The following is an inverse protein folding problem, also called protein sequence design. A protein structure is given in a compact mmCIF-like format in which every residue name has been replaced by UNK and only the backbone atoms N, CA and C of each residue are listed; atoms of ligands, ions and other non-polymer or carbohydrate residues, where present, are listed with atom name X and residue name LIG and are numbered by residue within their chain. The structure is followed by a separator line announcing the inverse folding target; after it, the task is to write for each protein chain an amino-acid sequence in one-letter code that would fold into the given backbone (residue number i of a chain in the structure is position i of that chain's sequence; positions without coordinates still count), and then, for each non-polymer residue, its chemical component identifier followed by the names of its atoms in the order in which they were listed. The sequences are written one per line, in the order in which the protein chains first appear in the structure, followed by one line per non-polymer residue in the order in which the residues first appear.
data_IF_426726181554
#
_entry.id   IF_426726181554
#
_cell.length_a   1.000
_cell.length_b   1.000
_cell.length_c   1.000
_cell.angle_alpha   90.00
_cell.angle_beta   90.00
_cell.angle_gamma   90.00
#
_symmetry.space_group_name_H-M   'P 1'
#
loop_
_entity.id
_entity.type
_entity.pdbx_description
1 polymer ?
#
# COMPACT_ATOMS: atom_id res chain seq x y z
N UNK A 1 16.19 9.08 3.47
CA UNK A 1 14.90 9.50 4.31
C UNK A 1 14.15 7.84 4.33
N UNK A 2 13.64 7.61 5.40
CA UNK A 2 12.57 6.39 5.43
C UNK A 2 10.77 7.11 5.23
N UNK A 3 10.18 6.90 4.28
CA UNK A 3 8.92 7.02 3.95
C UNK A 3 7.76 6.10 4.45
N UNK A 4 7.02 6.28 5.33
CA UNK A 4 6.03 5.52 5.80
C UNK A 4 4.56 6.31 5.41
N UNK A 5 3.81 5.16 4.49
CA UNK A 5 2.62 5.19 3.93
C UNK A 5 1.42 5.13 5.06
N UNK A 6 0.47 6.05 5.19
CA UNK A 6 -0.73 5.69 5.93
C UNK A 6 -1.76 6.72 5.29
N UNK A 7 -3.56 6.06 6.34
CA UNK A 7 -4.08 6.93 5.52
C UNK A 7 -5.01 6.16 4.30
N UNK A 8 -6.31 5.58 3.99
CA UNK A 8 -6.17 5.48 3.06
C UNK A 8 -6.51 3.84 2.39
N UNK A 9 -5.62 3.01 3.21
CA UNK A 9 -5.32 1.96 2.83
C UNK A 9 -6.17 0.66 3.32
N UNK A 10 -7.07 0.41 2.17
CA UNK A 10 -7.89 -0.48 2.82
C UNK A 10 -8.46 -2.17 2.28
N UNK A 11 -7.03 -2.79 1.88
CA UNK A 11 -6.95 -3.87 1.24
C UNK A 11 -5.03 -4.21 1.15
N UNK A 12 -4.60 -5.34 1.14
CA UNK A 12 -3.40 -5.43 0.49
C UNK A 12 -2.64 -5.04 -0.42
N UNK A 13 -3.68 -4.73 -2.04
CA UNK A 13 -3.14 -4.27 -2.46
C UNK A 13 -2.69 -2.71 -2.97
N UNK A 14 -3.92 -2.27 -2.17
CA UNK A 14 -3.28 -0.75 -1.36
C UNK A 14 -2.07 -0.70 -0.99
N UNK A 15 -1.50 -1.46 0.02
CA UNK A 15 -0.34 -1.75 0.44
C UNK A 15 0.86 -2.14 -0.63
N UNK A 16 0.50 -2.88 -1.43
CA UNK A 16 1.65 -3.26 -2.51
C UNK A 16 1.78 -2.02 -3.48
N UNK A 17 0.80 -1.70 -3.79
CA UNK A 17 0.89 -0.09 -4.60
C UNK A 17 1.68 1.09 -3.50
N UNK A 18 2.02 0.99 -2.56
CA UNK A 18 2.38 2.15 -1.00
C UNK A 18 3.76 1.70 -1.47
N UNK A 19 4.37 0.51 -1.30
CA UNK A 19 5.31 -0.21 -1.22
C UNK A 19 6.21 0.02 -2.61
N UNK A 20 5.63 -0.14 -3.55
CA UNK A 20 5.96 0.10 -5.00
C UNK A 20 6.27 1.76 -5.34
N UNK A 21 5.58 3.00 -4.69
CA UNK A 21 5.95 4.11 -5.07
C UNK A 21 6.88 4.42 -3.58
N UNK A 22 7.91 3.58 -2.99
CA UNK A 22 8.54 3.39 -2.25
C UNK A 22 8.52 3.62 -0.57
N UNK A 23 7.33 3.50 -0.19
CA UNK A 23 6.96 3.44 1.30
C UNK A 23 7.77 2.09 1.89
N UNK A 24 8.34 2.12 3.00
CA UNK A 24 9.30 1.51 3.91
C UNK A 24 8.19 0.21 5.00
N UNK A 25 6.83 1.42 5.48
CA UNK A 25 5.94 0.21 6.26
C UNK A 25 4.78 1.27 6.01
N UNK A 26 3.77 0.90 6.29
CA UNK A 26 2.33 1.15 6.28
C UNK A 26 1.76 0.81 7.10
N UNK A 27 0.90 1.95 8.05
CA UNK A 27 0.02 2.03 8.90
C UNK A 27 -1.52 1.72 8.93
N UNK A 28 -2.16 1.23 9.31
CA UNK A 28 -3.35 1.07 9.41
C UNK A 28 -4.34 1.63 10.51
N UNK A 29 -5.28 1.80 10.13
CA UNK A 29 -6.40 2.68 11.48
C UNK A 29 -7.64 2.23 10.96
N UNK A 30 -8.55 2.76 10.59
CA UNK A 30 -10.08 2.74 10.61
C UNK A 30 -10.29 1.38 10.17
N UNK A 31 -9.80 0.67 8.53
CA UNK A 31 -10.17 -0.64 8.70
C UNK A 31 -9.95 -1.31 9.73
N UNK A 32 -8.91 -1.37 10.69
CA UNK A 32 -8.79 -1.92 12.28
C UNK A 32 -9.51 -2.11 13.01
N UNK A 33 -9.89 -0.42 13.20
CA UNK A 33 -10.84 -0.46 14.19
C UNK A 33 -12.60 -0.66 13.82
N UNK A 34 -12.85 -0.59 12.37
CA UNK A 34 -14.48 -1.16 12.07
C UNK A 34 -14.61 -2.68 12.16
N UNK A 35 -12.92 -3.73 11.77
CA UNK A 35 -13.02 -4.72 11.67
C UNK A 35 -12.75 -5.26 13.48
N UNK A 36 -12.42 -4.35 14.39
CA UNK A 36 -12.59 -4.85 15.90
C UNK A 36 -14.25 -4.93 16.38
N UNK A 37 -14.55 -3.09 15.85
CA UNK A 37 -15.72 -2.87 16.41
C UNK A 37 -17.20 -3.73 15.95
N UNK A 38 -16.82 -4.18 14.38
CA UNK A 38 -18.43 -4.89 13.78
C UNK A 38 -18.06 -6.77 13.72
N UNK A 39 -16.60 -7.00 13.73
CA UNK A 39 -16.33 -8.55 13.67
C UNK A 39 -15.88 -9.28 15.00
N UNK A 40 -15.48 -8.33 15.90
CA UNK A 40 -14.38 -8.73 17.10
C UNK A 40 -13.11 -9.19 17.01
N UNK A 41 -12.50 -9.72 17.87
CA UNK A 41 -10.67 -9.59 17.94
C UNK A 41 -10.37 -10.81 17.03
N UNK A 42 -10.98 -11.88 17.08
CA UNK A 42 -10.89 -13.25 16.68
C UNK A 42 -10.70 -13.02 15.39
N UNK A 43 -11.80 -12.56 14.76
CA UNK A 43 -11.94 -12.34 12.95
C UNK A 43 -11.33 -11.14 12.57
N UNK A 44 -10.80 -10.14 13.47
CA UNK A 44 -9.76 -9.18 12.61
C UNK A 44 -8.09 -9.68 12.90
N UNK A 45 -7.75 -10.66 13.53
CA UNK A 45 -6.49 -11.26 13.74
C UNK A 45 -6.50 -11.89 12.74
N UNK A 46 -7.78 -13.45 12.11
CA UNK A 46 -7.77 -13.87 11.02
C UNK A 46 -7.62 -12.77 9.85
N UNK A 47 -8.22 -11.59 9.61
CA UNK A 47 -8.01 -11.04 8.30
C UNK A 47 -6.95 -10.24 8.39
N UNK A 48 -6.30 -10.01 9.29
CA UNK A 48 -4.85 -9.22 9.26
C UNK A 48 -3.61 -10.56 8.76
N UNK A 49 -4.13 -11.91 9.13
CA UNK A 49 -2.86 -12.71 8.83
C UNK A 49 -3.32 -13.53 7.07
N UNK A 50 -4.59 -13.06 7.20
CA UNK A 50 -5.15 -13.14 5.72
C UNK A 50 -4.94 -12.70 4.46
N UNK A 51 -4.38 -11.65 5.51
CA UNK A 51 -4.04 -9.87 4.58
C UNK A 51 -2.74 -10.28 4.36
N UNK A 52 -1.38 -10.93 4.86
CA UNK A 52 -0.06 -11.06 4.87
C UNK A 52 0.09 -12.11 4.13
N UNK A 53 -1.27 -12.73 4.11
CA UNK A 53 -1.15 -14.04 2.92
C UNK A 53 -0.97 -13.63 1.61
N UNK A 54 -2.09 -12.63 1.43
CA UNK A 54 -2.48 -11.63 0.07
C UNK A 54 -1.30 -10.99 -0.43
N UNK A 55 -0.96 -10.71 0.12
CA UNK A 55 0.63 -9.56 0.19
C UNK A 55 1.62 -10.75 -0.32
N UNK A 56 2.03 -11.36 0.38
CA UNK A 56 2.99 -12.45 -0.48
C UNK A 56 2.29 -13.07 -1.85
N UNK A 57 1.45 -13.59 -1.72
CA UNK A 57 0.95 -13.55 -3.36
C UNK A 57 0.57 -12.55 -4.54
N UNK A 58 0.50 -11.39 -4.10
CA UNK A 58 0.58 -10.45 -5.06
C UNK A 58 2.63 -10.18 -5.32
N UNK A 59 2.49 -10.32 -4.31
CA UNK A 59 4.22 -9.88 -4.54
C UNK A 59 4.79 -11.20 -5.49
N UNK A 60 4.60 -12.43 -5.43
CA UNK A 60 5.10 -13.86 -5.90
C UNK A 60 4.46 -13.40 -7.44
N UNK A 61 2.98 -12.83 -8.00
CA UNK A 61 2.40 -12.65 -9.14
C UNK A 61 3.29 -11.39 -9.62
N UNK A 62 3.91 -10.57 -9.09
CA UNK A 62 4.99 -9.51 -9.69
C UNK A 62 6.14 -10.09 -9.68
N UNK A 63 6.80 -10.90 -9.34
CA UNK A 63 8.20 -11.58 -9.57
C UNK A 63 9.04 -10.96 -8.44
N UNK A 64 8.59 -10.47 -6.93
CA UNK A 64 9.31 -10.01 -6.16
C UNK A 64 9.24 -11.18 -4.74
N UNK A 65 10.56 -10.97 -4.51
CA UNK A 65 10.96 -11.63 -3.39
C UNK A 65 10.82 -10.71 -1.74
N UNK A 66 10.88 -9.90 -1.96
CA UNK A 66 10.96 -9.06 -0.70
C UNK A 66 10.37 -7.82 -0.71
N UNK A 67 9.50 -6.80 -0.26
CA UNK A 67 9.50 -5.58 0.28
C UNK A 67 10.28 -4.55 -0.83
N UNK A 68 11.56 -4.49 -1.11
CA UNK A 68 12.06 -3.79 -1.33
C UNK A 68 12.27 -4.21 -3.28
N UNK A 69 12.32 -5.44 -3.29
CA UNK A 69 12.07 -5.49 -5.07
C UNK A 69 10.75 -5.00 -5.74
N UNK A 70 9.64 -4.96 -5.13
CA UNK A 70 8.41 -4.43 -5.45
C UNK A 70 8.46 -2.65 -6.03
N UNK A 71 9.79 -1.94 -5.45
CA UNK A 71 10.30 -0.64 -6.24
C UNK A 71 10.54 -0.71 -7.41
N UNK A 72 10.51 -2.01 -8.51
CA UNK A 72 10.84 -2.07 -9.58
C UNK A 72 10.19 -2.48 -10.18
N UNK A 73 8.61 -2.92 -9.64
CA UNK A 73 7.67 -2.89 -10.47
C UNK A 73 7.04 -1.95 -11.29
N UNK A 74 7.10 -2.03 -12.66
CA UNK A 74 6.20 -1.58 -13.41
C UNK A 74 4.58 -0.93 -12.74
N UNK A 75 4.77 0.12 -13.37
CA UNK A 75 3.06 0.55 -12.97
C UNK A 75 2.30 1.75 -13.88
N UNK A 76 1.70 2.45 -14.15
CA UNK A 76 0.74 3.36 -14.80
C UNK A 76 0.11 4.03 -13.67
N UNK A 77 0.03 5.35 -13.89
CA UNK A 77 -0.72 6.26 -12.92
C UNK A 77 -2.00 6.45 -13.93
N UNK A 78 -3.17 6.91 -13.08
CA UNK A 78 -4.17 7.79 -13.43
C UNK A 78 -3.88 9.08 -13.54
N UNK A 79 -4.37 9.20 -14.84
CA UNK A 79 -4.36 10.53 -15.71
C UNK A 79 -4.65 11.58 -14.86
N UNK A 80 -5.07 11.63 -13.70
CA UNK A 80 -5.66 12.82 -12.60
C UNK A 80 -4.49 12.86 -11.94
N UNK A 81 -3.44 11.62 -11.52
CA UNK A 81 -2.37 11.68 -10.60
C UNK A 81 -1.48 11.83 -11.41
N UNK A 82 -1.52 11.72 -12.83
CA UNK A 82 -0.15 11.88 -13.68
C UNK A 82 -0.06 13.36 -13.69
N UNK A 83 -1.23 14.00 -14.10
CA UNK A 83 -1.44 15.72 -14.21
C UNK A 83 -1.33 16.13 -13.07
N UNK A 84 -1.44 15.89 -11.91
CA UNK A 84 -1.20 16.58 -10.36
C UNK A 84 0.40 16.50 -10.63
N UNK A 85 1.25 15.42 -10.55
CA UNK A 85 2.48 15.63 -10.73
C UNK A 85 3.27 16.54 -11.48
N UNK A 86 2.74 16.33 -12.88
CA UNK A 86 3.29 17.59 -13.61
C UNK A 86 3.16 18.68 -13.48
N UNK A 87 1.79 19.26 -12.76
CA UNK A 87 1.93 20.21 -12.43
C UNK A 87 2.96 20.81 -11.17
N UNK A 88 3.10 19.92 -10.31
CA UNK A 88 3.99 20.20 -8.88
C UNK A 88 5.34 20.35 -9.28
N UNK A 89 6.03 19.62 -11.13
CA UNK A 89 7.33 19.73 -11.47
C UNK A 89 7.58 21.48 -12.03
N UNK A 90 6.26 21.50 -12.91
CA UNK A 90 6.04 23.08 -13.46
C UNK A 90 6.07 23.87 -12.42
N UNK A 91 5.51 23.58 -11.08
CA UNK A 91 5.63 24.87 -9.99
C UNK A 91 7.12 25.59 -9.17
N UNK A 92 8.15 24.49 -9.85
CA UNK A 92 9.07 24.46 -9.12
C UNK A 92 9.15 24.22 -7.53
N UNK A 93 8.36 23.52 -7.38
CA UNK A 93 8.49 22.91 -5.84
C UNK A 93 9.70 21.46 -5.61
N UNK A 94 10.30 21.18 -6.87
CA UNK A 94 11.55 20.01 -6.68
C UNK A 94 12.64 20.39 -7.39
#
# INVERSE_FOLDING_TARGET
VDLIASGGIRNPLDMVKSFVLGAKAIGLSGVILQSVMSDGVEKTILMIETWQQQLQKIMALLGAKNINELRQTDYLLAPELHYYIERRKSQGDL
#
